data_IF_848533217499
#
_entry.id   IF_848533217499
#
_cell.length_a   1.000
_cell.length_b   1.000
_cell.length_c   1.000
_cell.angle_alpha   90.00
_cell.angle_beta   90.00
_cell.angle_gamma   90.00
#
_symmetry.space_group_name_H-M   'P 1'
#
loop_
_entity.id
_entity.type
_entity.pdbx_description
1 polymer ?
#
# COMPACT_ATOMS: atom_id res chain seq x y z
N UNK A 1 -16.60 -28.26 14.60
CA UNK A 1 -17.33 -29.06 15.57
C UNK A 1 -16.27 -30.06 16.78
N UNK A 2 -14.96 -31.12 16.49
CA UNK A 2 -14.27 -31.03 17.53
C UNK A 2 -13.88 -30.02 18.37
N UNK A 3 -13.09 -29.18 17.79
CA UNK A 3 -12.40 -27.83 18.60
C UNK A 3 -13.16 -26.86 20.07
N UNK A 4 -14.75 -27.13 19.37
CA UNK A 4 -15.79 -26.88 20.14
C UNK A 4 -16.06 -27.40 21.73
N UNK A 5 -15.87 -28.84 20.90
CA UNK A 5 -16.03 -29.77 22.07
C UNK A 5 -15.07 -29.63 23.12
N UNK A 6 -14.15 -29.57 22.53
CA UNK A 6 -12.71 -29.25 23.21
C UNK A 6 -12.83 -28.53 24.08
N UNK A 7 -13.13 -27.05 23.91
CA UNK A 7 -13.67 -26.01 24.61
C UNK A 7 -14.25 -25.77 25.54
N UNK A 8 -15.61 -26.48 25.09
CA UNK A 8 -16.33 -26.74 26.04
C UNK A 8 -16.19 -27.74 27.29
N UNK A 9 -15.40 -28.96 27.07
CA UNK A 9 -14.66 -29.75 27.85
C UNK A 9 -13.46 -28.90 28.86
N UNK A 10 -12.87 -28.32 28.30
CA UNK A 10 -11.65 -27.43 28.75
C UNK A 10 -12.00 -26.60 30.09
N UNK A 11 -13.21 -25.54 29.58
CA UNK A 11 -13.54 -24.75 30.60
C UNK A 11 -14.90 -25.25 31.07
N UNK A 12 -15.48 -26.18 31.50
CA UNK A 12 -16.41 -26.72 32.53
C UNK A 12 -17.83 -26.27 31.85
N UNK A 13 -17.72 -26.46 30.61
CA UNK A 13 -19.47 -26.29 30.05
C UNK A 13 -19.88 -28.17 29.95
N UNK A 14 -20.10 -28.73 30.74
CA UNK A 14 -20.52 -29.60 30.72
C UNK A 14 -21.65 -29.91 30.00
N UNK A 15 -22.88 -29.31 30.41
CA UNK A 15 -24.40 -29.18 29.77
C UNK A 15 -24.55 -28.95 28.52
N UNK A 16 -23.58 -27.86 28.26
CA UNK A 16 -23.60 -27.93 26.90
C UNK A 16 -22.26 -28.21 26.19
N UNK A 17 -21.66 -29.43 26.48
CA UNK A 17 -21.02 -30.27 25.85
C UNK A 17 -21.70 -31.58 25.23
N UNK A 18 -22.73 -32.02 26.64
CA UNK A 18 -23.54 -33.12 26.27
C UNK A 18 -24.83 -32.47 24.89
N UNK A 19 -25.56 -31.81 25.19
CA UNK A 19 -26.58 -31.17 23.82
C UNK A 19 -25.20 -31.17 22.52
N UNK A 20 -24.45 -30.82 22.96
CA UNK A 20 -23.55 -30.20 21.49
C UNK A 20 -22.74 -31.33 20.49
N UNK A 21 -22.81 -32.56 21.68
CA UNK A 21 -22.22 -33.59 21.24
C UNK A 21 -23.84 -34.64 20.61
N UNK A 22 -24.54 -34.79 21.22
CA UNK A 22 -25.77 -35.16 20.08
C UNK A 22 -26.38 -34.76 19.15
N UNK A 23 -26.40 -33.21 19.64
CA UNK A 23 -26.58 -32.62 18.20
C UNK A 23 -25.64 -32.55 17.21
N UNK A 24 -24.01 -32.18 17.34
CA UNK A 24 -23.55 -32.27 16.32
C UNK A 24 -23.19 -34.01 15.47
N UNK A 25 -23.64 -34.61 15.69
CA UNK A 25 -23.09 -36.69 16.09
C UNK A 25 -21.82 -36.65 15.85
N UNK A 26 -21.45 -36.62 17.33
CA UNK A 26 -19.77 -36.61 17.60
C UNK A 26 -20.17 -37.83 18.49
N UNK A 27 -19.75 -38.92 18.13
CA UNK A 27 -19.78 -40.41 19.21
C UNK A 27 -18.20 -40.45 19.45
N UNK A 28 -17.63 -39.93 20.67
CA UNK A 28 -15.88 -40.51 21.21
C UNK A 28 -15.76 -39.46 22.02
N UNK A 29 -14.62 -40.07 22.50
CA UNK A 29 -13.82 -38.88 23.57
C UNK A 29 -12.75 -37.72 22.02
N UNK A 30 -12.84 -36.96 22.78
CA UNK A 30 -12.33 -35.12 22.25
C UNK A 30 -11.10 -35.36 22.60
N UNK A 31 -10.47 -36.09 20.85
CA UNK A 31 -8.85 -35.61 20.70
C UNK A 31 -8.33 -34.51 21.30
N UNK A 32 -7.02 -35.01 22.46
CA UNK A 32 -5.94 -34.26 23.00
C UNK A 32 -5.49 -33.29 21.96
N UNK A 33 -5.56 -33.43 20.58
CA UNK A 33 -4.85 -33.10 19.54
C UNK A 33 -5.79 -31.45 19.39
N UNK A 34 -7.07 -31.16 19.85
CA UNK A 34 -7.89 -29.98 19.84
C UNK A 34 -8.00 -29.38 20.75
N UNK A 35 -7.15 -29.44 22.33
CA UNK A 35 -6.53 -28.65 23.63
C UNK A 35 -6.21 -27.08 22.92
N UNK A 36 -7.24 -26.40 23.41
CA UNK A 36 -7.16 -25.20 23.01
C UNK A 36 -6.66 -24.64 21.36
N UNK A 37 -7.34 -25.38 20.50
CA UNK A 37 -6.79 -24.74 19.45
C UNK A 37 -8.25 -23.61 19.05
N UNK A 38 -9.16 -23.80 19.55
CA UNK A 38 -9.98 -22.97 19.31
C UNK A 38 -9.73 -21.10 19.96
N UNK A 39 -9.27 -21.03 20.86
CA UNK A 39 -8.44 -19.93 21.26
C UNK A 39 -7.40 -19.58 20.51
N UNK A 40 -6.42 -20.36 20.47
CA UNK A 40 -5.11 -20.25 19.21
C UNK A 40 -5.87 -19.48 18.12
N UNK A 41 -7.14 -20.03 17.73
CA UNK A 41 -7.21 -19.68 16.52
C UNK A 41 -8.11 -18.09 16.72
N UNK A 42 -8.73 -18.09 17.18
CA UNK A 42 -9.57 -16.63 17.60
C UNK A 42 -8.35 -15.53 18.05
N UNK A 43 -7.54 -15.82 18.85
CA UNK A 43 -6.68 -14.87 18.91
C UNK A 43 -5.56 -14.34 17.75
N UNK A 44 -5.55 -15.36 16.80
CA UNK A 44 -4.62 -15.92 16.37
C UNK A 44 -5.57 -14.70 14.76
N UNK A 45 -6.66 -14.91 14.47
CA UNK A 45 -7.82 -14.42 13.86
C UNK A 45 -7.57 -12.72 13.62
N UNK A 46 -7.96 -12.27 15.22
CA UNK A 46 -8.02 -10.99 15.10
C UNK A 46 -6.83 -10.31 15.14
N UNK A 47 -6.00 -10.96 15.47
CA UNK A 47 -4.28 -10.12 14.93
C UNK A 47 -4.17 -10.48 13.44
N UNK A 48 -4.16 -11.32 12.69
CA UNK A 48 -4.46 -11.64 11.60
C UNK A 48 -5.27 -10.52 10.66
N UNK A 49 -6.44 -10.58 11.45
CA UNK A 49 -7.28 -9.57 10.69
C UNK A 49 -6.70 -7.64 10.77
N UNK A 50 -6.42 -7.45 12.04
CA UNK A 50 -6.01 -6.34 12.50
C UNK A 50 -4.38 -6.09 11.27
N UNK A 51 -3.53 -7.10 11.15
CA UNK A 51 -2.08 -6.83 10.03
C UNK A 51 -2.78 -6.79 8.52
N UNK A 52 -3.82 -7.24 8.60
CA UNK A 52 -4.12 -7.31 7.12
C UNK A 52 -5.04 -5.86 7.18
N UNK A 53 -5.62 -5.30 7.93
CA UNK A 53 -6.01 -3.49 7.60
C UNK A 53 -4.78 -2.75 7.88
N UNK A 54 -3.97 -3.15 8.39
CA UNK A 54 -2.91 -2.48 8.44
C UNK A 54 -1.75 -2.24 7.50
N UNK A 55 -1.70 -3.32 6.74
CA UNK A 55 -0.80 -3.72 5.18
C UNK A 55 -1.64 -3.14 4.24
N UNK A 56 -3.03 -3.15 4.15
CA UNK A 56 -4.26 -2.86 3.42
C UNK A 56 -4.24 -0.80 3.82
N UNK A 57 -4.01 -0.75 4.16
CA UNK A 57 -3.91 0.91 4.48
C UNK A 57 -2.52 1.39 4.18
N UNK A 58 -1.24 0.78 4.40
CA UNK A 58 -0.07 1.13 3.62
C UNK A 58 0.23 1.24 2.76
N UNK A 59 -0.87 -0.18 1.99
CA UNK A 59 -1.26 0.32 0.42
C UNK A 59 -1.30 0.66 0.15
N UNK A 60 -2.41 1.43 0.60
CA UNK A 60 -3.12 2.46 -0.19
C UNK A 60 -2.69 3.76 0.00
N UNK A 61 -1.73 3.94 0.94
CA UNK A 61 -0.69 5.28 1.12
C UNK A 61 0.37 5.32 0.11
N UNK A 62 0.53 3.69 0.08
CA UNK A 62 2.19 3.87 -0.76
C UNK A 62 1.67 3.96 -2.36
N UNK A 63 0.29 3.72 -2.49
CA UNK A 63 -0.07 3.62 -4.09
C UNK A 63 -0.70 4.81 -4.29
N UNK A 64 -1.28 5.96 -3.16
CA UNK A 64 -1.24 6.87 -3.39
C UNK A 64 -0.07 8.04 -3.50
N UNK A 65 0.90 7.81 -2.84
CA UNK A 65 2.18 8.06 -3.12
C UNK A 65 2.30 7.94 -4.87
N UNK A 66 2.32 6.73 -4.59
CA UNK A 66 2.75 6.75 -6.31
C UNK A 66 1.70 6.84 -7.20
N UNK A 67 0.62 6.63 -7.30
CA UNK A 67 -0.46 7.83 -8.04
C UNK A 67 -0.43 9.59 -8.28
N UNK A 68 0.10 9.45 -6.86
CA UNK A 68 0.62 11.26 -6.98
C UNK A 68 1.83 11.81 -7.03
N UNK A 69 2.78 10.88 -6.85
CA UNK A 69 4.37 10.70 -7.46
C UNK A 69 4.41 10.34 -8.95
N UNK A 70 2.96 9.82 -9.79
CA UNK A 70 2.80 9.23 -11.32
C UNK A 70 2.14 10.66 -11.92
N UNK A 71 2.10 10.56 -13.32
CA UNK A 71 1.61 12.10 -13.68
C UNK A 71 -0.26 11.65 -13.78
N UNK A 72 -0.57 12.24 -12.97
CA UNK A 72 -2.30 11.98 -13.64
C UNK A 72 -1.84 13.66 -13.06
N UNK A 73 -2.26 14.58 -14.36
CA UNK A 73 -2.26 15.79 -14.08
C UNK A 73 -2.87 17.35 -13.59
N UNK A 74 -3.62 16.57 -12.26
CA UNK A 74 -4.28 17.12 -11.69
C UNK A 74 -4.20 18.48 -10.59
N UNK A 75 -3.34 18.42 -9.83
CA UNK A 75 -2.96 19.33 -8.61
C UNK A 75 -1.71 19.12 -7.82
N UNK A 76 -0.31 19.53 -8.72
CA UNK A 76 0.54 20.08 -8.47
C UNK A 76 0.59 21.61 -8.09
N UNK A 77 0.89 21.72 -6.94
CA UNK A 77 1.19 23.62 -6.83
C UNK A 77 2.17 23.79 -7.52
N UNK A 78 3.19 24.86 -8.03
CA UNK A 78 3.66 25.53 -8.79
C UNK A 78 5.63 24.95 -7.79
N UNK A 79 5.29 25.60 -6.33
CA UNK A 79 6.12 25.32 -5.70
C UNK A 79 6.79 23.63 -5.57
N UNK A 80 5.81 22.40 -5.91
CA UNK A 80 5.90 21.11 -5.79
C UNK A 80 6.71 19.85 -7.10
N UNK A 81 6.38 21.21 -8.30
CA UNK A 81 7.10 20.26 -9.77
C UNK A 81 8.76 20.50 -9.96
N UNK A 82 8.66 19.15 -9.56
CA UNK A 82 10.16 18.27 -10.25
C UNK A 82 10.03 18.09 -12.10
N UNK A 83 10.62 18.82 -12.95
CA UNK A 83 11.18 18.20 -13.72
C UNK A 83 11.14 16.61 -13.90
N UNK A 84 10.75 16.21 -14.94
CA UNK A 84 10.65 14.68 -14.98
C UNK A 84 11.03 14.08 -16.69
N UNK A 85 11.30 13.21 -17.09
CA UNK A 85 11.35 12.84 -18.37
C UNK A 85 10.51 12.37 -19.20
N UNK A 86 10.09 12.13 -20.44
CA UNK A 86 10.49 12.87 -21.13
C UNK A 86 10.01 14.21 -20.88
N UNK A 87 11.19 14.89 -21.73
CA UNK A 87 11.14 16.51 -21.96
C UNK A 87 10.08 16.99 -22.95
N UNK A 88 9.41 18.03 -22.23
CA UNK A 88 7.77 18.77 -23.00
C UNK A 88 8.21 19.17 -24.54
N UNK A 89 9.56 19.73 -24.64
CA UNK A 89 9.85 20.56 -25.44
C UNK A 89 11.49 20.44 -25.59
N UNK A 90 11.91 20.19 -27.07
CA UNK A 90 13.29 20.34 -27.41
C UNK A 90 13.48 21.48 -28.17
N UNK A 91 14.76 22.15 -28.01
CA UNK A 91 14.56 22.93 -28.37
C UNK A 91 16.01 23.58 -29.43
N UNK A 92 16.00 23.38 -30.68
CA UNK A 92 17.21 23.43 -31.83
C UNK A 92 17.46 24.14 -32.46
N UNK A 93 18.63 24.76 -32.69
CA UNK A 93 18.87 25.97 -33.39
C UNK A 93 20.61 26.42 -33.62
N UNK A 94 21.11 26.29 -32.13
CA UNK A 94 22.57 26.54 -32.57
C UNK A 94 23.42 25.58 -32.95
N UNK A 95 24.21 25.88 -33.73
CA UNK A 95 25.57 25.06 -34.72
C UNK A 95 26.41 24.64 -33.44
N UNK A 96 26.75 25.10 -32.41
CA UNK A 96 27.52 24.87 -31.69
C UNK A 96 26.52 24.50 -30.25
N UNK A 97 28.28 23.87 -29.12
CA UNK A 97 27.39 23.63 -28.05
C UNK A 97 26.89 25.12 -27.02
N UNK A 98 25.67 24.89 -26.19
CA UNK A 98 25.37 26.25 -26.14
C UNK A 98 25.94 26.38 -24.39
N UNK A 99 26.78 27.38 -23.65
CA UNK A 99 27.27 27.85 -22.95
C UNK A 99 26.51 28.34 -22.00
N UNK A 100 25.19 28.84 -22.25
CA UNK A 100 24.52 29.55 -21.44
C UNK A 100 22.98 30.18 -21.62
N UNK A 101 21.80 29.72 -20.85
CA UNK A 101 20.47 29.94 -20.80
C UNK A 101 20.17 30.72 -19.55
N UNK A 102 19.39 31.52 -19.96
CA UNK A 102 18.57 32.27 -18.91
C UNK A 102 17.13 32.76 -19.19
N UNK A 103 16.38 32.63 -18.20
CA UNK A 103 14.94 33.04 -18.75
C UNK A 103 14.87 34.64 -18.48
N UNK A 104 13.86 35.43 -18.85
CA UNK A 104 13.33 36.91 -18.87
C UNK A 104 13.04 36.65 -17.33
N UNK A 105 13.05 37.57 -16.70
CA UNK A 105 12.66 37.70 -15.26
C UNK A 105 10.87 38.00 -15.11
N UNK A 106 10.52 38.40 -16.16
CA UNK A 106 9.01 38.97 -16.45
C UNK A 106 8.36 38.86 -17.72
N UNK A 107 8.86 38.31 -18.74
CA UNK A 107 8.48 37.74 -19.90
C UNK A 107 8.83 35.97 -20.28
N UNK A 108 7.76 35.50 -20.67
CA UNK A 108 7.97 33.97 -21.09
C UNK A 108 8.95 33.62 -22.24
N UNK A 109 10.30 34.42 -22.05
CA UNK A 109 11.31 34.91 -23.29
C UNK A 109 12.62 33.84 -22.56
N UNK A 110 13.31 33.09 -23.10
CA UNK A 110 14.29 32.25 -22.83
C UNK A 110 15.57 32.74 -23.82
N UNK A 111 16.75 32.85 -23.17
CA UNK A 111 17.78 33.79 -24.39
C UNK A 111 18.75 32.50 -23.61
N UNK A 112 19.16 31.59 -25.28
CA UNK A 112 20.59 30.51 -25.21
C UNK A 112 21.75 31.66 -26.24
N UNK A 113 22.86 31.60 -25.14
CA UNK A 113 24.27 31.70 -25.69
C UNK A 113 24.81 30.52 -26.04
N UNK A 114 25.74 30.76 -27.22
CA UNK A 114 26.46 29.35 -28.08
C UNK A 114 27.83 29.85 -28.40
N UNK A 115 28.86 28.85 -28.31
CA UNK A 115 30.19 28.97 -29.29
C UNK A 115 30.25 29.23 -30.64
N UNK A 116 28.55 29.75 -31.14
CA UNK A 116 28.74 29.84 -32.46
C UNK A 116 28.16 31.16 -32.47
N UNK A 117 28.54 32.02 -31.69
CA UNK A 117 29.22 33.58 -31.34
C UNK A 117 27.54 33.59 -32.06
N UNK A 118 26.47 33.40 -31.31
CA UNK A 118 25.22 33.59 -31.58
C UNK A 118 24.45 34.02 -30.21
N UNK A 119 23.33 34.66 -30.15
CA UNK A 119 22.43 34.32 -29.08
C UNK A 119 20.59 34.47 -29.82
N UNK A 120 20.49 33.63 -28.99
CA UNK A 120 18.93 32.91 -29.78
C UNK A 120 17.78 33.00 -28.75
#
# INVERSE_FOLDING_TARGET
>A
NKAIADYLSTNGYQDALEAFKKEADMPGEVERKYGGLLEKKWTSVIRLQKKVMELESKLSEAEKEFIEGAPTRGKRSSSEWIPRPPEKHCLTGHRAPINRVIFHPVFSLIVSASEDATIK
#
